data_IF_451805856708
#
_entry.id   IF_451805856708
#
_cell.length_a   1.000
_cell.length_b   1.000
_cell.length_c   1.000
_cell.angle_alpha   90.00
_cell.angle_beta   90.00
_cell.angle_gamma   90.00
#
_symmetry.space_group_name_H-M   'P 1'
#
loop_
_entity.id
_entity.type
_entity.pdbx_description
1 polymer ?
#
# COMPACT_ATOMS: atom_id res chain seq x y z
N UNK A 1 -33.41 34.71 73.73
CA UNK A 1 -32.16 35.10 72.27
C UNK A 1 -32.47 35.59 71.37
N UNK A 2 -32.29 37.02 71.09
CA UNK A 2 -32.78 36.80 69.25
C UNK A 2 -32.15 36.37 68.74
N UNK A 3 -32.07 35.70 67.33
CA UNK A 3 -31.34 35.07 66.64
C UNK A 3 -31.32 36.33 65.38
N UNK A 4 -30.04 36.77 65.25
CA UNK A 4 -30.10 37.89 64.21
C UNK A 4 -29.96 37.42 62.79
N UNK A 5 -30.92 37.44 62.09
CA UNK A 5 -31.20 36.96 60.58
C UNK A 5 -29.49 37.97 59.78
N UNK A 6 -29.10 36.89 58.94
CA UNK A 6 -28.30 37.96 57.58
C UNK A 6 -29.35 38.73 57.02
N UNK A 7 -28.52 39.82 56.69
CA UNK A 7 -28.99 41.03 55.53
C UNK A 7 -29.00 40.62 54.41
N UNK A 8 -29.73 41.17 53.93
CA UNK A 8 -29.89 40.64 52.41
C UNK A 8 -28.35 41.39 51.08
N UNK A 9 -27.90 42.17 52.11
CA UNK A 9 -26.78 43.10 51.24
C UNK A 9 -25.25 42.17 52.32
N UNK A 10 -25.45 41.57 53.08
CA UNK A 10 -24.29 40.19 53.49
C UNK A 10 -24.43 39.11 52.49
N UNK A 11 -25.39 38.59 52.42
CA UNK A 11 -25.82 37.24 51.68
C UNK A 11 -25.13 37.87 49.96
N UNK A 12 -25.85 38.97 49.59
CA UNK A 12 -24.95 39.30 48.11
C UNK A 12 -23.26 39.74 48.18
N UNK A 13 -22.79 40.38 48.89
CA UNK A 13 -21.63 39.86 49.44
C UNK A 13 -20.43 38.71 49.43
N UNK A 14 -21.33 37.80 49.79
CA UNK A 14 -20.81 36.77 49.85
C UNK A 14 -20.79 35.74 48.84
N UNK A 15 -22.07 36.41 47.69
CA UNK A 15 -22.14 35.24 46.32
C UNK A 15 -21.14 35.90 45.26
N UNK A 16 -21.32 37.54 45.66
CA UNK A 16 -20.24 38.20 44.42
C UNK A 16 -18.48 37.39 44.97
N UNK A 17 -18.45 37.31 45.82
CA UNK A 17 -17.12 36.89 46.57
C UNK A 17 -16.92 35.50 45.88
N UNK A 18 -17.79 34.31 46.13
CA UNK A 18 -17.55 33.17 45.90
C UNK A 18 -17.75 33.12 44.27
N UNK A 19 -18.11 33.87 43.37
CA UNK A 19 -18.41 34.00 41.86
C UNK A 19 -17.37 34.19 41.24
N UNK A 20 -16.08 35.54 42.07
CA UNK A 20 -14.93 35.75 42.11
C UNK A 20 -13.69 34.51 41.91
N UNK A 21 -13.90 34.61 43.14
CA UNK A 21 -13.25 32.90 43.59
C UNK A 21 -13.73 31.68 42.72
N UNK A 22 -14.48 31.46 42.16
CA UNK A 22 -15.06 30.48 41.19
C UNK A 22 -14.55 30.90 39.98
N UNK A 23 -14.32 31.98 39.52
CA UNK A 23 -14.51 32.19 38.22
C UNK A 23 -12.24 31.97 38.31
N UNK A 24 -11.78 32.42 39.18
CA UNK A 24 -10.27 32.29 39.00
C UNK A 24 -9.82 30.41 39.26
N UNK A 25 -10.72 30.08 40.16
CA UNK A 25 -10.21 28.71 40.62
C UNK A 25 -10.33 27.67 39.55
N UNK A 26 -11.85 27.37 39.22
CA UNK A 26 -12.47 26.59 38.10
C UNK A 26 -11.20 26.49 37.29
N UNK A 27 -10.91 27.67 36.29
CA UNK A 27 -10.14 27.12 34.88
C UNK A 27 -8.73 26.32 35.60
N UNK A 28 -8.03 27.25 36.68
CA UNK A 28 -7.26 26.48 37.32
C UNK A 28 -7.22 25.02 38.16
N UNK A 29 -8.23 24.43 38.53
CA UNK A 29 -8.54 23.37 38.88
C UNK A 29 -8.80 22.48 37.48
N UNK A 30 -9.48 22.53 36.67
CA UNK A 30 -9.53 21.63 35.33
C UNK A 30 -8.47 21.78 34.65
N UNK A 31 -7.50 22.62 34.86
CA UNK A 31 -5.64 22.40 33.78
C UNK A 31 -5.64 21.46 34.79
N UNK A 32 -5.30 21.44 35.86
CA UNK A 32 -4.56 20.43 36.64
C UNK A 32 -5.16 19.18 36.55
N UNK A 33 -6.34 18.43 36.40
CA UNK A 33 -6.93 17.78 36.73
C UNK A 33 -6.44 17.06 35.04
N UNK A 34 -6.67 18.10 34.14
CA UNK A 34 -6.55 17.73 32.53
C UNK A 34 -4.94 17.00 32.35
N UNK A 35 -3.87 17.57 33.01
CA UNK A 35 -2.85 17.33 32.87
C UNK A 35 -2.35 16.22 33.83
N UNK A 36 -3.10 16.02 35.28
CA UNK A 36 -3.15 14.68 35.74
C UNK A 36 -3.51 13.51 35.32
N UNK A 37 -4.52 13.52 34.26
CA UNK A 37 -4.97 12.71 33.77
C UNK A 37 -4.54 11.88 32.34
N UNK A 38 -3.88 13.32 31.73
CA UNK A 38 -2.64 12.88 30.75
C UNK A 38 -2.25 12.36 31.43
N UNK A 39 -1.01 12.52 32.41
CA UNK A 39 0.01 11.79 33.05
C UNK A 39 -0.30 10.32 33.70
N UNK A 40 -1.18 10.33 33.88
CA UNK A 40 -1.55 8.88 34.31
C UNK A 40 -1.99 7.93 33.40
N UNK A 41 -2.61 8.66 32.19
CA UNK A 41 -2.13 7.92 30.86
C UNK A 41 -1.54 7.13 30.41
N UNK A 42 -0.08 8.20 30.44
CA UNK A 42 0.97 8.43 29.55
C UNK A 42 1.60 7.05 30.62
N UNK A 43 1.55 7.10 32.37
CA UNK A 43 1.85 5.51 32.90
C UNK A 43 1.36 4.25 32.38
N UNK A 44 0.15 4.39 31.93
CA UNK A 44 -0.87 3.11 31.79
C UNK A 44 -0.17 3.08 29.98
N UNK A 45 0.42 3.48 29.49
CA UNK A 45 1.21 3.41 27.86
C UNK A 45 2.47 2.74 28.24
N UNK A 46 3.03 3.23 29.22
CA UNK A 46 4.86 2.84 29.46
C UNK A 46 4.51 1.34 30.20
N UNK A 47 3.02 1.15 30.75
CA UNK A 47 3.02 -0.72 31.37
C UNK A 47 2.76 -1.48 30.34
N UNK A 48 1.44 -0.96 29.44
CA UNK A 48 1.47 -1.80 28.12
C UNK A 48 2.90 -2.09 27.51
N UNK A 49 3.96 -0.84 27.19
CA UNK A 49 4.84 -1.13 26.34
C UNK A 49 5.73 -2.21 27.20
N UNK A 50 5.76 -2.30 28.70
CA UNK A 50 6.59 -3.27 29.60
C UNK A 50 6.08 -4.75 29.26
N UNK A 51 4.53 -4.49 29.67
CA UNK A 51 4.09 -5.87 29.12
C UNK A 51 4.29 -6.85 28.07
N UNK A 52 4.51 -5.57 27.17
CA UNK A 52 4.58 -6.05 25.47
C UNK A 52 6.10 -6.97 25.76
N UNK A 53 7.00 -6.25 26.33
CA UNK A 53 8.53 -6.39 26.26
C UNK A 53 8.60 -7.68 27.25
N UNK A 54 7.60 -8.08 28.39
CA UNK A 54 7.67 -8.91 29.47
C UNK A 54 7.61 -10.40 28.59
N UNK A 55 6.03 -9.90 27.82
CA UNK A 55 5.98 -11.54 26.50
C UNK A 55 6.79 -11.75 25.96
N UNK A 56 7.62 -10.82 25.29
CA UNK A 56 8.37 -11.38 24.43
C UNK A 56 9.96 -12.24 24.89
N UNK A 57 9.73 -11.75 25.73
CA UNK A 57 10.61 -12.25 26.68
C UNK A 57 10.57 -13.83 27.19
N UNK A 58 9.35 -13.67 27.31
CA UNK A 58 8.75 -15.52 28.13
C UNK A 58 8.47 -16.46 26.58
N UNK A 59 8.01 -15.79 25.70
CA UNK A 59 8.13 -16.46 24.39
C UNK A 59 9.02 -16.95 24.06
N UNK A 60 9.88 -16.09 23.65
CA UNK A 60 10.81 -15.97 23.53
C UNK A 60 11.62 -17.59 24.14
N UNK A 61 11.70 -17.45 25.23
CA UNK A 61 12.04 -18.84 26.41
C UNK A 61 11.37 -19.91 25.89
N UNK A 62 9.70 -20.12 26.04
CA UNK A 62 9.55 -21.09 25.79
C UNK A 62 8.84 -21.70 24.92
N UNK A 63 8.79 -20.67 23.79
CA UNK A 63 8.74 -21.60 22.40
C UNK A 63 9.26 -20.74 21.21
N UNK A 64 10.19 -19.98 21.38
CA UNK A 64 10.71 -19.11 20.01
C UNK A 64 9.91 -18.54 19.68
N UNK A 65 9.95 -17.20 19.22
CA UNK A 65 9.03 -16.04 19.11
C UNK A 65 9.84 -16.18 17.39
N UNK A 66 8.62 -16.45 16.64
CA UNK A 66 9.06 -16.67 14.91
C UNK A 66 8.01 -15.56 14.07
N UNK A 67 6.97 -15.25 14.73
CA UNK A 67 6.08 -13.89 14.19
C UNK A 67 5.96 -12.66 15.00
N UNK A 68 5.12 -11.90 14.47
CA UNK A 68 4.71 -10.82 15.17
C UNK A 68 3.57 -11.49 15.75
N UNK A 69 3.26 -10.75 16.91
CA UNK A 69 2.18 -11.19 17.95
C UNK A 69 1.46 -9.12 18.05
N UNK A 70 0.10 -9.33 18.04
CA UNK A 70 -0.86 -8.25 17.84
C UNK A 70 -1.89 -8.39 19.37
N UNK A 71 -2.30 -7.83 19.88
CA UNK A 71 -2.88 -7.53 20.85
C UNK A 71 -4.00 -6.01 20.94
N UNK A 72 -5.59 -6.71 20.90
CA UNK A 72 -6.13 -5.69 20.55
C UNK A 72 -6.92 -5.62 21.49
N UNK A 73 -7.35 -4.23 22.19
CA UNK A 73 -7.87 -4.08 23.21
C UNK A 73 -9.61 -3.24 22.99
N UNK A 74 -10.50 -3.44 23.15
CA UNK A 74 -12.02 -2.99 22.70
C UNK A 74 -12.77 -3.07 24.19
N UNK A 75 -13.80 -1.72 24.95
CA UNK A 75 -14.01 -1.55 25.71
C UNK A 75 -13.33 -2.07 27.27
N UNK A 76 -12.27 -1.82 27.14
CA UNK A 76 -11.32 -2.02 28.61
C UNK A 76 -11.40 -3.33 28.59
N UNK A 77 -11.06 -4.27 27.46
CA UNK A 77 -10.69 -5.76 28.08
C UNK A 77 -10.42 -5.94 26.50
N UNK A 78 -9.10 -7.20 27.09
CA UNK A 78 -8.26 -7.84 25.26
C UNK A 78 -9.26 -8.66 24.53
N UNK A 79 -9.44 -8.39 23.21
CA UNK A 79 -10.23 -9.27 22.43
C UNK A 79 -9.28 -10.06 21.56
N UNK A 80 -9.81 -11.21 21.46
CA UNK A 80 -8.92 -12.65 20.84
C UNK A 80 -8.43 -13.82 21.52
N UNK A 81 -7.64 -14.19 21.15
CA UNK A 81 -6.48 -15.27 21.92
C UNK A 81 -5.83 -14.81 22.50
N UNK A 82 -4.97 -13.96 22.30
CA UNK A 82 -3.60 -12.91 22.74
C UNK A 82 -4.17 -11.91 23.78
N UNK A 83 -3.77 -12.34 25.22
CA UNK A 83 -3.47 -11.08 26.28
C UNK A 83 -2.43 -11.45 26.71
N UNK A 84 -2.19 -9.95 27.18
CA UNK A 84 -1.01 -9.21 28.11
C UNK A 84 -1.02 -9.41 29.84
N UNK A 85 -0.61 -9.99 30.07
CA UNK A 85 -0.77 -9.64 31.82
C UNK A 85 0.05 -8.28 31.92
N UNK A 86 -1.16 -7.58 32.67
CA UNK A 86 -1.14 -5.92 32.64
C UNK A 86 -1.62 -5.73 33.94
N UNK A 87 -0.58 -4.82 34.83
CA UNK A 87 -1.47 -4.29 36.10
C UNK A 87 -2.17 -3.53 36.29
N UNK A 88 -3.23 -2.76 36.22
CA UNK A 88 -4.27 -1.49 36.25
C UNK A 88 -5.44 -1.50 35.16
N UNK A 89 -5.93 -0.72 35.06
CA UNK A 89 -7.05 -0.71 34.18
C UNK A 89 -6.63 -0.63 32.49
N UNK A 90 -7.34 -0.99 31.86
CA UNK A 90 -7.05 -0.89 30.49
C UNK A 90 -7.24 0.14 30.06
N UNK A 91 -6.84 0.77 28.79
CA UNK A 91 -7.42 2.01 27.92
C UNK A 91 -9.11 1.49 27.04
N UNK A 92 -9.56 2.57 26.51
CA UNK A 92 -10.97 1.80 26.24
C UNK A 92 -10.61 0.70 24.95
N UNK A 93 -9.64 1.53 23.81
CA UNK A 93 -9.79 0.87 22.70
C UNK A 93 -8.04 0.73 22.71
N UNK A 94 -7.38 0.30 21.93
CA UNK A 94 -6.49 0.41 21.15
C UNK A 94 -5.85 -1.21 20.25
N UNK A 95 -4.34 -0.96 19.88
CA UNK A 95 -3.71 -2.19 19.59
C UNK A 95 -2.48 -1.98 20.04
N UNK A 96 -1.83 -3.27 20.87
CA UNK A 96 0.05 -3.35 21.07
C UNK A 96 0.53 -4.39 20.16
N UNK A 97 1.55 -4.09 19.66
CA UNK A 97 1.94 -5.09 18.53
C UNK A 97 3.37 -5.40 19.00
N UNK A 98 3.96 -6.16 19.31
CA UNK A 98 4.92 -7.05 19.61
C UNK A 98 5.74 -8.30 18.53
N UNK A 99 6.61 -7.33 17.86
CA UNK A 99 7.76 -7.94 16.90
C UNK A 99 8.52 -9.24 17.27
N UNK A 100 9.26 -10.31 16.04
CA UNK A 100 9.09 -11.31 16.36
C UNK A 100 11.22 -10.97 16.43
N UNK A 101 11.28 -9.38 16.76
CA UNK A 101 12.76 -8.89 17.12
C UNK A 101 12.58 -8.60 18.46
N UNK A 102 11.78 -8.60 19.28
CA UNK A 102 11.28 -7.85 20.88
C UNK A 102 10.73 -6.12 20.68
N UNK A 103 10.70 -5.86 19.53
CA UNK A 103 10.20 -4.53 19.47
C UNK A 103 8.31 -4.08 19.94
N UNK A 104 8.50 -3.23 20.63
CA UNK A 104 6.93 -3.27 20.88
C UNK A 104 6.26 -2.02 20.37
N UNK A 105 5.00 -1.83 19.53
CA UNK A 105 4.73 -0.25 19.15
C UNK A 105 3.02 -0.44 20.09
N UNK A 106 2.41 0.61 20.01
CA UNK A 106 1.44 0.79 21.00
C UNK A 106 0.67 1.81 19.65
N UNK A 107 -0.54 1.98 20.37
CA UNK A 107 -1.73 2.86 19.80
C UNK A 107 -2.85 3.25 20.78
N UNK A 108 -2.59 3.61 21.67
CA UNK A 108 -4.33 3.14 23.10
C UNK A 108 -4.79 4.33 22.77
N UNK A 109 -6.14 4.71 22.96
CA UNK A 109 -7.35 5.79 23.17
C UNK A 109 -7.76 5.25 24.49
N UNK A 110 -8.31 6.45 25.34
CA UNK A 110 -9.28 6.30 26.57
C UNK A 110 -10.47 6.74 25.85
N UNK A 111 -10.80 7.52 24.89
CA UNK A 111 -11.82 8.00 24.38
C UNK A 111 -11.55 9.99 24.55
N UNK A 112 -10.68 10.33 25.28
CA UNK A 112 -10.66 11.71 25.17
C UNK A 112 -8.86 11.92 25.05
N UNK A 113 -8.09 10.75 24.34
CA UNK A 113 -6.32 10.95 23.86
C UNK A 113 -6.25 9.60 23.44
N UNK A 114 -5.35 9.87 22.54
CA UNK A 114 -4.36 8.95 22.11
C UNK A 114 -2.93 9.02 22.22
N UNK A 115 -2.58 7.83 22.24
CA UNK A 115 -0.72 7.86 22.67
C UNK A 115 -0.78 6.61 21.66
N UNK A 116 0.49 7.12 21.16
CA UNK A 116 0.91 5.71 20.32
C UNK A 116 2.73 6.23 20.61
N UNK A 117 2.85 5.22 20.24
CA UNK A 117 4.67 4.31 20.02
C UNK A 117 4.97 3.48 19.05
N UNK A 118 6.04 3.87 18.20
CA UNK A 118 6.52 3.41 16.86
C UNK A 118 7.10 1.98 17.37
N UNK A 119 8.19 1.31 16.82
CA UNK A 119 8.40 0.46 16.85
C UNK A 119 10.14 0.70 17.57
N UNK A 120 10.38 1.85 16.79
CA UNK A 120 12.09 2.68 17.15
C UNK A 120 12.00 3.72 18.00
N UNK A 121 10.56 4.05 17.90
CA UNK A 121 10.57 5.18 19.06
C UNK A 121 11.02 5.53 20.55
N UNK A 122 12.13 5.93 20.67
CA UNK A 122 12.71 6.43 22.24
C UNK A 122 11.21 6.59 23.61
N UNK A 123 10.38 7.46 22.66
CA UNK A 123 9.46 8.00 23.61
C UNK A 123 7.97 7.72 22.97
N UNK A 124 6.77 7.57 24.03
CA UNK A 124 5.63 7.94 23.77
C UNK A 124 5.28 9.14 22.64
N UNK A 125 4.09 9.38 21.79
CA UNK A 125 3.05 10.23 21.13
C UNK A 125 2.55 10.66 22.12
N UNK A 126 1.60 11.55 22.86
CA UNK A 126 0.60 11.67 23.69
C UNK A 126 -0.16 13.00 22.80
N UNK A 127 0.21 13.18 21.57
CA UNK A 127 -0.56 14.17 21.17
C UNK A 127 -1.10 13.67 19.49
N UNK A 128 -1.73 12.57 19.84
CA UNK A 128 -1.27 11.52 18.30
C UNK A 128 -3.16 11.99 18.81
N UNK A 129 -3.30 12.43 17.13
CA UNK A 129 -4.57 12.40 17.06
C UNK A 129 -5.88 10.95 17.33
N UNK A 130 -6.70 12.40 17.73
CA UNK A 130 -7.55 11.22 18.40
C UNK A 130 -9.06 10.17 17.34
N UNK A 131 -9.30 10.49 16.49
CA UNK A 131 -9.88 10.07 15.29
C UNK A 131 -9.19 9.02 14.54
N UNK A 132 -7.60 9.03 14.67
CA UNK A 132 -6.91 8.04 13.79
C UNK A 132 -5.90 7.40 14.92
N UNK A 133 -6.61 7.20 15.73
CA UNK A 133 -5.58 6.14 16.77
C UNK A 133 -5.17 4.86 16.58
N UNK A 134 -4.45 4.86 15.72
CA UNK A 134 -3.87 3.33 14.76
C UNK A 134 -2.61 3.48 15.39
N UNK A 135 -1.56 1.73 15.29
CA UNK A 135 -0.35 1.66 15.38
C UNK A 135 0.82 2.61 14.65
N UNK A 136 1.75 3.36 14.71
CA UNK A 136 2.56 3.71 13.92
C UNK A 136 2.81 2.96 13.27
N UNK A 137 3.13 3.10 11.70
CA UNK A 137 3.81 2.40 10.87
C UNK A 137 5.33 2.37 11.43
N UNK A 138 6.12 1.32 11.73
CA UNK A 138 7.51 1.14 12.08
C UNK A 138 7.80 1.99 10.86
N UNK A 139 9.03 2.27 10.65
CA UNK A 139 10.00 3.07 9.76
C UNK A 139 10.27 2.17 7.96
N UNK A 140 9.51 3.04 7.66
CA UNK A 140 8.74 2.13 6.41
C UNK A 140 10.09 1.95 5.63
N UNK A 141 10.48 0.75 5.80
CA UNK A 141 11.82 0.72 4.49
C UNK A 141 11.60 1.10 3.14
N UNK A 142 13.07 1.66 2.82
CA UNK A 142 12.88 2.55 1.24
C UNK A 142 12.69 1.17 0.73
N UNK A 143 11.82 1.73 -0.68
CA UNK A 143 11.56 0.65 -1.77
C UNK A 143 10.63 -0.36 -1.67
N UNK A 144 9.92 -0.14 -0.30
CA UNK A 144 8.26 -1.12 0.07
C UNK A 144 7.36 -0.47 -0.27
N UNK A 145 6.53 -1.13 -0.54
CA UNK A 145 5.15 -0.89 -0.90
C UNK A 145 4.43 0.44 0.05
N UNK A 146 4.17 -0.01 1.51
CA UNK A 146 4.42 1.13 2.44
C UNK A 146 5.05 2.19 2.26
N UNK A 147 6.60 2.49 1.98
CA UNK A 147 6.88 3.46 1.83
C UNK A 147 6.61 4.52 0.75
N UNK A 148 6.44 3.76 -0.58
CA UNK A 148 6.26 4.01 -1.56
C UNK A 148 5.00 4.63 -1.55
N UNK A 149 3.58 4.26 -0.92
CA UNK A 149 2.67 4.71 -1.41
C UNK A 149 2.12 5.80 -0.40
N UNK A 150 1.10 6.84 -1.32
CA UNK A 150 0.94 8.42 -1.20
C UNK A 150 -0.70 8.47 -1.49
N UNK A 151 -1.06 9.10 -0.48
CA UNK A 151 -2.38 9.46 0.04
C UNK A 151 -2.86 10.31 -1.41
N UNK A 152 -3.96 9.94 -2.41
CA UNK A 152 -4.50 10.94 -3.13
C UNK A 152 -5.77 10.57 -3.45
N UNK A 153 -6.25 11.35 -4.76
CA UNK A 153 -7.77 11.20 -4.43
C UNK A 153 -8.18 9.71 -5.51
N UNK A 154 -7.13 9.12 -5.75
CA UNK A 154 -7.25 7.34 -6.48
C UNK A 154 -7.18 6.34 -5.36
N UNK A 155 -5.87 7.05 -4.21
CA UNK A 155 -5.89 6.13 -2.98
C UNK A 155 -6.16 6.98 -1.74
N UNK A 156 -7.24 6.16 -1.28
CA UNK A 156 -7.56 7.81 0.08
C UNK A 156 -6.46 7.22 1.46
N UNK A 157 -5.89 5.79 1.36
CA UNK A 157 -5.37 5.41 2.91
C UNK A 157 -3.85 5.88 2.18
N UNK A 158 -3.19 5.99 2.93
CA UNK A 158 -1.37 6.38 3.22
C UNK A 158 -1.41 5.09 2.81
N UNK A 159 -1.44 4.51 3.91
CA UNK A 159 -0.70 3.10 4.08
C UNK A 159 -2.11 2.13 4.73
N UNK A 160 -2.19 1.17 3.94
CA UNK A 160 -2.99 0.06 4.11
C UNK A 160 -2.45 -0.73 4.76
N UNK A 161 -3.54 -1.47 5.79
CA UNK A 161 -2.88 -3.00 6.83
C UNK A 161 -2.17 -4.22 5.69
N UNK A 162 -2.91 -3.90 4.60
CA UNK A 162 -2.63 -4.78 3.81
C UNK A 162 -0.94 -4.59 3.04
N UNK A 163 -0.53 -2.96 3.09
CA UNK A 163 0.84 -2.43 2.99
C UNK A 163 2.11 -2.93 3.60
N UNK A 164 1.72 -3.72 4.66
CA UNK A 164 2.28 -3.64 5.87
C UNK A 164 2.59 -5.61 6.61
N UNK A 165 1.42 -5.64 6.85
CA UNK A 165 1.34 -7.40 7.30
C UNK A 165 0.15 -8.46 6.58
N UNK A 166 -1.11 -7.37 6.39
CA UNK A 166 -2.24 -8.07 5.76
C UNK A 166 -1.86 -8.54 4.34
N UNK A 167 -3.34 -9.20 3.61
CA UNK A 167 -2.98 -9.70 2.22
C UNK A 167 -3.64 -8.77 1.66
N UNK A 168 -3.22 -7.75 0.11
CA UNK A 168 -4.33 -6.52 -0.21
C UNK A 168 -4.75 -7.40 -1.32
N UNK A 169 -6.33 -7.53 -0.91
CA UNK A 169 -6.74 -7.81 -1.83
C UNK A 169 -6.80 -7.53 -3.41
N UNK A 170 -7.11 -7.99 -4.57
CA UNK A 170 -7.17 -7.78 -5.77
C UNK A 170 -8.27 -6.43 -6.24
N UNK A 171 -7.53 -5.34 -7.23
CA UNK A 171 -8.26 -4.33 -7.36
C UNK A 171 -8.46 -3.28 -6.51
N UNK A 172 -7.91 -3.76 -5.35
CA UNK A 172 -6.72 -2.51 -4.38
C UNK A 172 -6.37 -1.69 -5.11
N UNK A 173 -6.37 -0.33 -4.70
CA UNK A 173 -5.75 0.70 -5.05
C UNK A 173 -4.50 1.83 -4.81
N UNK A 174 -3.32 1.74 -5.05
CA UNK A 174 -2.43 2.46 -4.63
C UNK A 174 -2.10 4.01 -5.56
N UNK A 175 -1.14 4.57 -4.69
CA UNK A 175 -0.28 5.43 -5.96
C UNK A 175 0.59 5.62 -5.16
N UNK A 176 1.73 4.85 -6.31
CA UNK A 176 2.76 5.11 -5.58
C UNK A 176 3.72 6.04 -6.54
N UNK A 177 5.11 6.44 -5.36
CA UNK A 177 5.59 7.33 -5.97
C UNK A 177 7.19 6.87 -6.67
N UNK A 178 7.26 6.60 -7.79
CA UNK A 178 7.95 5.96 -8.48
C UNK A 178 9.38 6.51 -8.55
N UNK A 179 9.03 7.81 -8.63
CA UNK A 179 10.60 8.94 -8.63
C UNK A 179 10.22 9.81 -7.49
N UNK A 180 11.13 10.09 -7.04
CA UNK A 180 10.85 11.66 -6.46
C UNK A 180 9.78 12.53 -7.13
N UNK A 181 8.78 12.78 -6.41
CA UNK A 181 7.89 13.83 -6.67
C UNK A 181 6.69 13.35 -7.76
N UNK A 182 7.41 12.10 -8.59
CA UNK A 182 6.26 11.36 -9.83
C UNK A 182 5.81 10.03 -9.08
N UNK A 183 4.18 10.62 -9.00
CA UNK A 183 3.24 9.64 -8.29
C UNK A 183 2.11 9.01 -9.66
N UNK A 184 2.62 7.44 -9.49
CA UNK A 184 1.36 6.85 -10.61
C UNK A 184 0.49 5.96 -9.63
N UNK A 185 -0.58 5.68 -10.82
CA UNK A 185 -1.74 4.97 -9.49
C UNK A 185 -1.83 3.30 -10.26
N UNK A 186 -1.97 2.62 -9.30
CA UNK A 186 -2.04 0.95 -9.99
C UNK A 186 -2.88 0.41 -8.74
N UNK A 187 -3.36 -0.59 -9.10
CA UNK A 187 -4.16 -1.46 -8.78
C UNK A 187 -3.35 -2.78 -8.47
N UNK A 188 -3.63 -3.55 -7.27
CA UNK A 188 -2.91 -4.54 -7.21
C UNK A 188 -3.75 -6.17 -7.81
N UNK A 189 -2.86 -6.38 -8.32
CA UNK A 189 -3.06 -8.00 -9.44
C UNK A 189 -2.52 -9.06 -8.66
N UNK A 190 -2.04 -9.12 -7.58
CA UNK A 190 -1.47 -10.46 -6.75
C UNK A 190 -0.66 -9.96 -5.20
N UNK A 191 -0.90 -10.51 -4.28
CA UNK A 191 0.14 -10.78 -3.21
C UNK A 191 0.24 -11.82 -2.62
N UNK A 192 1.46 -12.45 -3.00
CA UNK A 192 1.62 -13.61 -2.25
C UNK A 192 3.45 -13.74 -2.11
N UNK A 193 3.51 -14.19 -1.11
CA UNK A 193 4.57 -14.63 -0.29
C UNK A 193 5.59 -12.38 0.39
N UNK A 194 4.67 -12.25 0.69
CA UNK A 194 5.37 -10.54 0.87
C UNK A 194 5.70 -9.58 -0.17
N UNK A 195 5.13 -10.18 -1.42
CA UNK A 195 5.88 -9.57 -3.02
C UNK A 195 4.04 -9.16 -3.43
N UNK A 196 3.50 -8.04 -3.39
CA UNK A 196 2.70 -7.32 -4.11
C UNK A 196 2.71 -6.87 -5.94
N UNK A 197 2.33 -7.70 -6.28
CA UNK A 197 2.24 -7.27 -8.25
C UNK A 197 1.19 -6.28 -8.24
N UNK A 198 1.71 -5.36 -9.21
CA UNK A 198 0.65 -4.04 -8.60
C UNK A 198 1.01 -3.45 -11.23
N UNK A 199 -0.41 -3.93 -11.15
CA UNK A 199 -0.56 -3.04 -12.56
C UNK A 199 -0.69 -1.44 -12.38
N UNK A 200 -0.41 -0.44 -13.82
CA UNK A 200 -0.28 1.00 -13.43
C UNK A 200 -1.83 1.00 -13.62
N UNK A 201 -2.72 2.40 -13.48
CA UNK A 201 -3.46 2.64 -14.29
C UNK A 201 -3.72 2.56 -15.76
N UNK A 202 -3.00 2.91 -15.88
CA UNK A 202 -3.18 3.63 -17.63
C UNK A 202 -1.79 2.91 -18.34
N UNK A 203 -1.86 3.05 -19.69
CA UNK A 203 -0.67 2.86 -21.01
C UNK A 203 0.47 4.22 -20.47
N UNK A 204 1.41 3.12 -20.44
CA UNK A 204 2.76 4.61 -20.34
C UNK A 204 3.09 5.04 -21.86
N UNK A 205 3.33 6.27 -22.26
CA UNK A 205 3.88 6.99 -23.19
C UNK A 205 2.42 6.56 -24.22
N UNK A 206 3.51 6.72 -25.22
CA UNK A 206 2.58 6.18 -26.33
C UNK A 206 2.17 4.98 -26.83
N UNK A 207 1.40 4.47 -28.41
CA UNK A 207 1.48 3.42 -28.56
C UNK A 207 2.98 2.58 -29.50
N UNK A 208 3.02 1.14 -29.45
CA UNK A 208 3.95 0.67 -29.76
C UNK A 208 3.74 -0.60 -30.57
N UNK A 209 4.43 -1.23 -31.60
CA UNK A 209 4.32 -2.74 -31.80
C UNK A 209 5.09 -3.74 -31.19
N UNK A 210 4.38 -5.09 -30.67
CA UNK A 210 4.47 -6.02 -29.84
C UNK A 210 5.99 -6.07 -30.54
N UNK A 211 6.47 -6.54 -31.59
CA UNK A 211 8.14 -6.53 -32.04
C UNK A 211 7.80 -5.63 -33.75
N UNK A 212 8.69 -5.28 -33.97
CA UNK A 212 8.74 -4.30 -34.95
C UNK A 212 10.08 -5.40 -35.90
N UNK A 213 9.92 -4.87 -37.36
CA UNK A 213 11.05 -5.61 -38.37
C UNK A 213 12.19 -5.84 -37.70
N UNK A 214 12.83 -4.26 -37.56
CA UNK A 214 13.97 -3.84 -37.19
C UNK A 214 14.54 -4.89 -35.71
N UNK A 215 13.68 -4.97 -35.14
CA UNK A 215 13.98 -5.47 -33.52
C UNK A 215 14.07 -7.14 -33.54
N UNK A 216 13.20 -7.53 -34.48
CA UNK A 216 12.81 -8.73 -34.91
C UNK A 216 14.33 -9.35 -35.76
N UNK A 217 15.14 -8.54 -36.87
CA UNK A 217 15.76 -8.93 -37.26
C UNK A 217 17.29 -8.79 -36.44
N UNK A 218 17.48 -7.59 -35.35
CA UNK A 218 18.34 -7.73 -35.00
C UNK A 218 18.66 -8.37 -33.68
N UNK A 219 17.53 -9.43 -33.27
CA UNK A 219 17.15 -10.45 -32.57
C UNK A 219 17.64 -11.88 -32.74
N UNK A 220 17.91 -12.15 -33.86
CA UNK A 220 18.53 -13.36 -34.53
C UNK A 220 16.98 -13.47 -35.74
N UNK A 221 16.43 -13.39 -36.04
CA UNK A 221 15.24 -12.88 -37.31
C UNK A 221 15.50 -12.90 -38.37
N UNK A 222 14.56 -13.40 -39.68
CA UNK A 222 14.84 -13.52 -41.23
C UNK A 222 14.37 -12.79 -41.62
N UNK A 223 14.64 -11.83 -43.01
CA UNK A 223 13.56 -11.37 -43.57
C UNK A 223 12.77 -12.70 -44.25
N UNK A 224 12.60 -13.67 -44.53
CA UNK A 224 11.98 -14.56 -44.71
C UNK A 224 10.53 -15.31 -43.61
N UNK A 225 11.36 -15.34 -42.80
CA UNK A 225 10.62 -15.43 -41.14
C UNK A 225 9.75 -14.11 -41.00
N UNK A 226 10.04 -12.75 -41.24
CA UNK A 226 9.09 -11.61 -41.02
C UNK A 226 7.89 -11.90 -41.81
N UNK A 227 8.06 -12.80 -43.16
CA UNK A 227 6.86 -12.90 -44.14
C UNK A 227 6.12 -13.85 -43.82
N UNK A 228 6.69 -14.83 -43.33
CA UNK A 228 6.37 -16.48 -43.29
C UNK A 228 5.05 -16.74 -43.81
N UNK A 229 3.91 -15.81 -43.10
CA UNK A 229 2.62 -15.59 -43.27
C UNK A 229 1.57 -15.24 -44.37
N UNK A 230 2.47 -13.63 -44.35
CA UNK A 230 2.03 -12.91 -45.39
C UNK A 230 3.06 -11.68 -45.13
N UNK A 231 3.43 -11.30 -46.55
CA UNK A 231 4.15 -9.83 -46.70
C UNK A 231 3.98 -9.19 -45.46
N UNK A 232 4.87 -8.55 -44.83
CA UNK A 232 4.80 -7.46 -43.61
C UNK A 232 4.10 -8.14 -42.21
N UNK A 233 3.60 -9.14 -42.44
CA UNK A 233 2.81 -9.86 -41.25
C UNK A 233 3.38 -9.69 -39.89
N UNK A 234 4.78 -9.81 -39.46
CA UNK A 234 5.77 -9.92 -37.90
C UNK A 234 5.63 -11.85 -38.49
N UNK A 235 6.44 -11.65 -37.09
CA UNK A 235 6.58 -13.22 -36.37
C UNK A 235 6.95 -12.80 -34.76
N UNK A 236 6.62 -13.68 -34.26
CA UNK A 236 6.25 -13.65 -32.14
C UNK A 236 7.50 -14.16 -31.84
N UNK A 237 8.07 -15.49 -32.59
CA UNK A 237 9.26 -16.23 -31.97
C UNK A 237 10.15 -15.39 -31.06
N UNK A 238 10.62 -13.79 -31.37
CA UNK A 238 11.79 -13.33 -31.30
C UNK A 238 11.50 -13.32 -29.45
N UNK A 239 9.57 -12.94 -28.87
CA UNK A 239 9.04 -12.29 -28.21
C UNK A 239 8.80 -10.62 -28.54
N UNK A 240 8.15 -9.90 -27.19
CA UNK A 240 7.72 -8.36 -27.46
C UNK A 240 8.88 -7.33 -26.97
N UNK A 241 10.15 -7.68 -27.77
CA UNK A 241 11.66 -6.80 -27.97
C UNK A 241 11.19 -5.37 -28.01
N UNK A 242 10.43 -5.36 -28.80
CA UNK A 242 10.10 -3.69 -28.97
C UNK A 242 9.38 -3.21 -27.74
N UNK A 243 8.06 -3.78 -27.83
CA UNK A 243 7.26 -3.13 -26.71
C UNK A 243 8.00 -3.16 -25.22
N UNK A 244 9.01 -4.18 -24.76
CA UNK A 244 10.02 -3.97 -23.64
C UNK A 244 10.64 -3.12 -23.71
N UNK A 245 11.44 -3.14 -24.90
CA UNK A 245 12.50 -1.75 -25.24
C UNK A 245 11.52 -0.37 -24.61
N UNK A 246 10.60 -0.10 -25.43
CA UNK A 246 9.49 1.08 -24.74
C UNK A 246 9.85 1.35 -23.41
N UNK A 247 8.97 -0.35 -22.71
CA UNK A 247 8.51 -0.23 -21.57
C UNK A 247 9.16 0.24 -20.36
N UNK A 248 11.05 -0.48 -20.65
CA UNK A 248 11.93 0.16 -19.98
C UNK A 248 12.45 1.51 -20.26
N UNK A 249 12.35 2.11 -21.66
CA UNK A 249 13.01 3.28 -21.82
C UNK A 249 11.99 4.58 -21.07
N UNK A 250 10.65 3.80 -21.04
CA UNK A 250 9.80 4.68 -20.27
C UNK A 250 9.52 4.85 -18.69
N UNK A 251 10.43 3.88 -18.30
CA UNK A 251 10.22 3.68 -16.60
C UNK A 251 12.06 3.76 -16.58
N UNK A 252 12.66 4.31 -16.93
CA UNK A 252 14.18 4.17 -16.81
C UNK A 252 14.29 5.01 -15.60
N UNK A 253 13.37 6.12 -15.19
CA UNK A 253 13.31 7.08 -14.39
C UNK A 253 12.81 6.83 -13.11
N UNK A 254 12.28 5.96 -12.84
CA UNK A 254 11.20 5.55 -11.88
C UNK A 254 12.54 4.78 -10.78
N UNK A 255 13.39 5.70 -10.17
CA UNK A 255 14.56 5.63 -9.58
C UNK A 255 14.26 5.00 -7.76
N UNK A 256 12.87 5.00 -7.32
CA UNK A 256 12.55 4.05 -6.06
C UNK A 256 11.77 3.06 -6.81
N UNK A 257 11.85 2.67 -7.75
CA UNK A 257 11.28 1.14 -8.13
C UNK A 257 12.79 0.47 -8.17
N UNK A 258 13.05 -0.41 -7.21
CA UNK A 258 14.15 -1.29 -7.69
C UNK A 258 14.57 -2.22 -8.73
N UNK A 259 15.69 -1.93 -9.77
CA UNK A 259 15.60 -2.56 -10.82
C UNK A 259 16.12 -4.13 -10.37
N UNK A 260 15.58 -4.70 -11.28
CA UNK A 260 15.84 -6.36 -11.33
C UNK A 260 15.66 -6.91 -12.98
N UNK A 261 15.86 -8.52 -12.64
CA UNK A 261 15.74 -9.19 -13.85
C UNK A 261 14.63 -9.57 -13.85
N UNK A 262 13.69 -9.70 -14.95
CA UNK A 262 12.64 -10.33 -15.07
C UNK A 262 12.77 -11.48 -16.35
N UNK A 263 12.40 -12.54 -15.95
CA UNK A 263 12.18 -13.68 -16.94
C UNK A 263 10.83 -14.33 -17.30
N UNK A 264 10.57 -14.10 -18.22
CA UNK A 264 9.45 -14.29 -19.00
C UNK A 264 9.08 -15.37 -19.96
N UNK A 265 8.47 -16.00 -19.50
CA UNK A 265 8.47 -17.41 -20.45
C UNK A 265 6.94 -18.15 -21.16
N UNK A 266 7.08 -18.15 -22.43
CA UNK A 266 6.06 -18.49 -23.15
C UNK A 266 6.26 -19.30 -24.14
N UNK A 267 5.20 -20.20 -24.17
CA UNK A 267 5.22 -21.52 -25.69
C UNK A 267 5.72 -21.39 -26.84
N UNK A 268 5.32 -20.34 -27.53
CA UNK A 268 6.05 -19.19 -28.75
C UNK A 268 7.73 -19.02 -28.82
N UNK A 269 8.07 -18.10 -27.86
CA UNK A 269 9.35 -17.56 -28.04
C UNK A 269 10.11 -18.13 -26.82
N UNK A 270 9.88 -18.83 -25.89
CA UNK A 270 10.42 -19.78 -24.81
C UNK A 270 10.98 -18.72 -23.72
N UNK A 271 12.23 -18.67 -23.64
CA UNK A 271 12.49 -17.93 -22.41
C UNK A 271 13.39 -16.66 -22.78
N UNK A 272 12.74 -16.06 -22.11
CA UNK A 272 13.70 -14.41 -22.21
C UNK A 272 13.80 -13.68 -20.53
N UNK A 273 15.15 -13.41 -20.55
CA UNK A 273 15.36 -12.53 -19.06
C UNK A 273 15.57 -10.86 -19.75
N UNK A 274 14.87 -9.82 -18.95
CA UNK A 274 14.69 -8.76 -19.03
C UNK A 274 15.79 -8.09 -18.34
N UNK A 275 17.20 -7.73 -18.10
CA UNK A 275 17.66 -7.80 -17.20
C UNK A 275 17.95 -6.03 -16.23
N UNK A 276 17.65 -5.82 -15.40
CA UNK A 276 17.77 -4.69 -14.50
C UNK A 276 16.87 -3.50 -14.82
N UNK A 277 15.72 -4.22 -15.41
CA UNK A 277 14.25 -3.73 -15.68
C UNK A 277 13.64 -3.32 -13.97
N UNK A 278 12.84 -2.06 -14.15
CA UNK A 278 12.27 -1.95 -13.45
C UNK A 278 10.26 -1.95 -13.60
N UNK A 279 10.27 -2.51 -14.18
CA UNK A 279 8.67 -3.01 -15.06
C UNK A 279 8.92 -3.95 -15.72
N UNK A 280 7.75 -5.00 -16.09
CA UNK A 280 7.10 -5.87 -17.02
C UNK A 280 5.97 -5.81 -17.56
N UNK A 281 5.90 -6.54 -18.75
CA UNK A 281 4.03 -6.04 -19.10
C UNK A 281 3.59 -7.31 -18.17
N UNK A 282 1.81 -7.25 -18.43
CA UNK A 282 1.11 -8.81 -17.90
C UNK A 282 0.94 -9.52 -18.71
N UNK A 283 1.15 -10.91 -18.22
CA UNK A 283 0.92 -11.74 -19.06
C UNK A 283 -0.43 -12.16 -19.87
N UNK A 284 -0.86 -13.23 -20.67
CA UNK A 284 -2.17 -13.56 -21.08
C UNK A 284 -2.59 -14.07 -19.78
N UNK A 285 -2.02 -14.95 -19.53
CA UNK A 285 -2.66 -15.44 -18.13
C UNK A 285 -3.12 -14.75 -17.19
N UNK A 286 -2.09 -13.96 -16.29
CA UNK A 286 -3.36 -13.07 -15.69
C UNK A 286 -4.04 -11.78 -16.15
N UNK A 287 -3.29 -11.79 -17.50
CA UNK A 287 -4.86 -10.61 -17.68
C UNK A 287 -6.30 -11.89 -18.00
N UNK A 288 -6.48 -12.97 -18.13
CA UNK A 288 -7.53 -13.57 -18.09
C UNK A 288 -7.97 -14.08 -17.11
N UNK A 289 -7.15 -13.82 -16.15
CA UNK A 289 -7.16 -14.16 -14.15
C UNK A 289 -8.38 -12.88 -13.85
N UNK A 290 -8.17 -11.27 -14.45
CA UNK A 290 -8.43 -10.13 -13.95
C UNK A 290 -9.02 -9.93 -15.24
N UNK A 291 -10.35 -11.02 -16.40
CA UNK A 291 -10.92 -9.88 -17.48
C UNK A 291 -12.62 -9.43 -16.76
N UNK A 292 -12.88 -10.41 -15.50
CA UNK A 292 -13.87 -9.72 -15.22
C UNK A 292 -14.16 -8.34 -14.09
N UNK A 293 -13.13 -7.71 -14.02
CA UNK A 293 -12.76 -6.36 -13.78
C UNK A 293 -12.53 -5.18 -14.42
N UNK A 294 -13.31 -4.53 -14.08
CA UNK A 294 -13.21 -3.26 -15.37
C UNK A 294 -12.35 -2.36 -15.19
N UNK A 295 -11.35 -2.16 -13.93
CA UNK A 295 -9.82 -1.53 -13.87
C UNK A 295 -9.23 -2.03 -14.44
N UNK A 296 -9.15 -3.03 -15.27
CA UNK A 296 -8.09 -3.40 -16.29
C UNK A 296 -7.98 -3.19 -17.62
N UNK A 297 -9.56 -2.36 -18.08
CA UNK A 297 -9.41 -1.91 -19.10
C UNK A 297 -10.33 -0.54 -18.94
N UNK A 298 -10.94 -0.04 -17.96
CA UNK A 298 -11.70 1.54 -18.25
C UNK A 298 -11.43 2.50 -18.87
N UNK A 299 -9.98 2.85 -18.42
CA UNK A 299 -8.80 3.70 -19.24
C UNK A 299 -7.92 3.59 -20.34
N UNK A 300 -8.88 2.51 -21.15
CA UNK A 300 -8.03 2.17 -22.20
C UNK A 300 -8.53 3.22 -23.54
N UNK A 301 -9.83 4.09 -23.73
CA UNK A 301 -10.44 5.00 -24.33
C UNK A 301 -12.11 3.69 -24.46
N UNK A 302 -12.28 4.63 -26.05
CA UNK A 302 -13.48 4.05 -26.52
C UNK A 302 -13.43 2.92 -27.88
N UNK A 303 -12.15 2.19 -27.91
CA UNK A 303 -12.05 1.68 -29.29
C UNK A 303 -12.02 2.42 -30.59
N UNK A 304 -12.56 4.13 -30.20
CA UNK A 304 -12.33 4.83 -31.50
C UNK A 304 -10.75 5.60 -31.57
N UNK A 305 -10.45 5.74 -30.08
CA UNK A 305 -9.36 6.56 -29.81
C UNK A 305 -8.05 5.76 -29.77
N UNK A 306 -7.00 6.44 -30.00
CA UNK A 306 -5.53 5.21 -29.31
C UNK A 306 -5.08 5.76 -28.24
N UNK A 307 -4.66 4.99 -27.36
CA UNK A 307 -4.19 3.37 -27.34
C UNK A 307 -5.85 2.61 -27.18
N UNK A 308 -6.13 2.27 -28.02
CA UNK A 308 -7.61 1.28 -28.00
C UNK A 308 -7.28 0.20 -26.78
N UNK A 309 -6.11 -0.24 -26.35
CA UNK A 309 -5.60 -0.99 -25.75
C UNK A 309 -4.35 -1.87 -24.87
N UNK A 310 -3.91 -2.39 -24.63
CA UNK A 310 -2.42 -2.77 -23.99
C UNK A 310 -1.94 -4.30 -24.96
N UNK A 311 -0.88 -4.04 -25.19
CA UNK A 311 0.04 -5.32 -25.07
C UNK A 311 0.46 -6.09 -23.65
N UNK A 312 0.20 -7.75 -23.80
CA UNK A 312 0.85 -8.55 -23.05
C UNK A 312 1.78 -9.08 -23.75
N UNK A 313 2.92 -9.96 -22.96
CA UNK A 313 4.17 -10.43 -22.94
C UNK A 313 3.83 -11.65 -23.47
N UNK A 314 3.02 -12.43 -23.56
CA UNK A 314 2.43 -13.45 -24.29
C UNK A 314 2.12 -13.27 -25.73
N UNK A 315 2.71 -14.68 -27.05
CA UNK A 315 2.73 -14.40 -27.59
C UNK A 315 1.61 -15.40 -27.70
N UNK A 316 0.78 -14.81 -29.54
CA UNK A 316 -0.04 -15.98 -30.15
C UNK A 316 0.98 -16.40 -31.51
N UNK A 317 0.92 -17.84 -31.83
CA UNK A 317 1.11 -17.85 -33.05
C UNK A 317 -0.14 -19.17 -33.40
N UNK A 318 -0.69 -19.11 -34.77
CA UNK A 318 -1.52 -19.56 -35.00
C UNK A 318 -2.00 -19.25 -36.69
N UNK A 319 -2.35 -19.91 -37.53
CA UNK A 319 -2.60 -19.57 -38.76
C UNK A 319 -3.16 -18.19 -39.68
N UNK A 320 -2.29 -17.69 -39.79
CA UNK A 320 -2.61 -16.18 -40.29
C UNK A 320 -2.92 -14.87 -39.76
N UNK A 321 -2.23 -15.13 -38.12
CA UNK A 321 -2.20 -14.39 -37.08
C UNK A 321 -1.57 -14.39 -36.25
N UNK A 322 -0.14 -14.55 -36.77
CA UNK A 322 0.97 -14.56 -35.78
C UNK A 322 1.82 -13.01 -34.98
N UNK A 323 1.17 -13.05 -33.79
CA UNK A 323 1.29 -11.81 -33.08
C UNK A 323 1.47 -11.93 -32.07
N UNK A 324 1.05 -10.85 -30.78
CA UNK A 324 0.81 -10.79 -29.36
C UNK A 324 -0.39 -10.77 -29.04
N UNK A 325 -0.80 -11.27 -27.79
CA UNK A 325 -1.95 -10.94 -26.69
C UNK A 325 -1.93 -9.45 -26.67
N UNK A 326 -3.51 -8.96 -26.46
CA UNK A 326 -3.43 -7.76 -25.71
C UNK A 326 -5.05 -7.74 -25.15
N UNK A 327 -4.76 -7.29 -24.44
CA UNK A 327 -6.38 -6.25 -23.36
C UNK A 327 -6.81 -5.40 -24.34
N UNK A 328 -8.26 -5.72 -24.72
CA UNK A 328 -9.10 -4.49 -25.50
C UNK A 328 -9.84 -3.58 -24.86
N UNK A 329 -9.64 -2.25 -25.13
CA UNK A 329 -10.95 -1.01 -24.32
C UNK A 329 -12.14 -2.00 -23.95
N UNK A 330 -13.30 -2.80 -24.41
CA UNK A 330 -13.91 -3.59 -24.00
C UNK A 330 -13.61 -4.62 -23.21
N UNK A 331 -12.30 -5.29 -22.57
CA UNK A 331 -11.97 -6.10 -21.31
C UNK A 331 -11.92 -7.14 -22.29
N UNK A 332 -12.03 -7.71 -23.75
CA UNK A 332 -11.58 -8.94 -24.02
C UNK A 332 -10.17 -9.31 -24.33
N UNK A 333 -10.05 -10.33 -24.36
CA UNK A 333 -7.91 -10.13 -24.78
C UNK A 333 -8.31 -11.32 -25.84
N UNK A 334 -7.35 -10.68 -26.67
CA UNK A 334 -7.55 -10.78 -28.44
C UNK A 334 -6.10 -10.96 -28.43
N UNK A 335 -5.68 -11.51 -29.53
CA UNK A 335 -4.56 -11.48 -30.49
C UNK A 335 -4.26 -10.26 -31.40
N UNK A 336 -3.22 -9.84 -31.95
CA UNK A 336 -3.22 -9.00 -33.12
C UNK A 336 -1.68 -9.38 -33.84
N UNK A 337 -1.46 -8.78 -35.07
CA UNK A 337 -0.37 -9.07 -35.89
C UNK A 337 0.89 -7.91 -34.87
N UNK A 338 1.67 -8.64 -34.30
CA UNK A 338 3.04 -7.96 -34.16
C UNK A 338 3.33 -6.55 -34.27
N UNK A 339 3.55 -6.42 -35.24
CA UNK A 339 3.80 -5.27 -35.79
C UNK A 339 2.88 -3.99 -35.82
N UNK A 340 1.54 -4.13 -35.02
CA UNK A 340 1.14 -2.77 -35.28
C UNK A 340 1.61 -1.94 -34.27
N UNK A 341 1.78 -0.70 -34.25
CA UNK A 341 2.56 0.52 -33.79
C UNK A 341 1.70 1.58 -33.64
N UNK A 342 0.52 1.21 -34.10
CA UNK A 342 -0.35 2.70 -33.83
C UNK A 342 -1.99 2.47 -33.36
N UNK A 343 -1.66 1.22 -32.68
CA UNK A 343 -3.26 0.59 -32.01
C UNK A 343 -3.09 0.60 -30.31
N UNK A 344 -1.93 -0.23 -29.75
CA UNK A 344 -1.69 -0.63 -28.48
C UNK A 344 -0.29 -0.11 -27.73
N UNK A 345 -0.58 -0.34 -26.82
CA UNK A 345 0.62 0.57 -25.61
C UNK A 345 0.79 -0.54 -24.71
N UNK A 346 1.53 -0.01 -23.74
CA UNK A 346 2.78 -0.88 -22.76
C UNK A 346 1.80 -0.23 -21.45
N UNK A 347 1.44 -1.13 -20.62
CA UNK A 347 1.07 -0.87 -19.38
C UNK A 347 1.86 -1.27 -18.56
N UNK A 348 2.45 -0.69 -17.11
CA UNK A 348 3.58 -1.20 -16.35
C UNK A 348 2.73 -2.01 -15.14
N UNK A 349 4.11 -3.01 -15.15
CA UNK A 349 3.77 -4.23 -14.00
C UNK A 349 4.70 -4.07 -12.94
N UNK A 350 4.57 -3.44 -11.65
CA UNK A 350 5.44 -3.39 -10.58
C UNK A 350 5.58 -4.69 -9.62
N UNK A 351 6.77 -5.11 -9.12
CA UNK A 351 6.77 -5.49 -7.89
C UNK A 351 7.10 -5.34 -6.74
N UNK A 352 6.90 -4.96 -5.68
CA UNK A 352 7.29 -4.77 -4.64
C UNK A 352 6.97 -5.44 -3.04
N UNK A 353 8.25 -5.47 -2.02
CA UNK A 353 7.70 -5.99 -0.93
C UNK A 353 7.25 -5.12 -0.17
N UNK A 354 6.63 -5.66 0.88
CA UNK A 354 5.80 -5.14 2.22
C UNK A 354 6.73 -4.31 3.25
#
# INVERSE_FOLDING_TARGET
>A
MKKKGFTLIELLAVIVILAIIALIAVPVIMNIITSVRKSAFEDTAYGLISAGEMYYAQELLENGMTSDVEFTIEDGEFVGTNKLEVKGALPSSGSIKVTRDGKVAIAISNGAMCITKGYDDSKIDSESDIDNCELPVGELQPGTLAYLARKTTFSENVVNACATTGTCAVGTKFAIEVAPGNIQNFYVVSDVDNKVTLLMEKNIGETVAWINKSDYITSGGTESGWNAECTGCGNPINGPITALNYLESQTSSWTNIAAKDFTLTDSVYGTMTRPNARARMLTKTEADEFISNSWLYNDLGDGLSTPSGYWTSSAFAGVGNDGGWYVYYDGSVNSGFSYYADRYGVRPVIELSK
#
